data_IF_656950673582
#
_entry.id   IF_656950673582
#
_cell.length_a   1.000
_cell.length_b   1.000
_cell.length_c   1.000
_cell.angle_alpha   90.00
_cell.angle_beta   90.00
_cell.angle_gamma   90.00
#
_symmetry.space_group_name_H-M   'P 1'
#
loop_
_entity.id
_entity.type
_entity.pdbx_description
1 polymer ?
#
# COMPACT_ATOMS: atom_id res chain seq x y z
N UNK A 1 -78.37 -13.82 11.44
CA UNK A 1 -77.19 -13.06 11.31
C UNK A 1 -75.63 -13.51 11.53
N UNK A 2 -75.90 -14.17 12.71
CA UNK A 2 -74.65 -14.60 13.71
C UNK A 2 -74.37 -15.78 13.00
N UNK A 3 -75.60 -17.01 12.41
CA UNK A 3 -75.00 -17.94 11.86
C UNK A 3 -74.35 -18.08 10.09
N UNK A 4 -74.71 -16.94 9.85
CA UNK A 4 -74.14 -16.39 8.26
C UNK A 4 -72.88 -16.04 8.70
N UNK A 5 -72.47 -15.44 9.82
CA UNK A 5 -71.15 -14.57 10.23
C UNK A 5 -69.91 -16.19 10.18
N UNK A 6 -70.59 -16.90 11.02
CA UNK A 6 -69.66 -18.30 11.56
C UNK A 6 -69.38 -18.89 10.02
N UNK A 7 -70.60 -19.02 8.99
CA UNK A 7 -70.21 -19.65 7.89
C UNK A 7 -69.64 -19.04 7.01
N UNK A 8 -69.38 -17.57 6.88
CA UNK A 8 -68.12 -17.03 6.50
C UNK A 8 -67.07 -17.14 6.86
N UNK A 9 -66.95 -17.19 8.06
CA UNK A 9 -65.70 -17.59 9.11
C UNK A 9 -64.72 -18.69 8.49
N UNK A 10 -65.61 -19.66 8.58
CA UNK A 10 -65.67 -21.32 8.69
C UNK A 10 -64.63 -21.56 7.21
N UNK A 11 -65.84 -20.77 5.88
CA UNK A 11 -65.24 -21.23 5.17
C UNK A 11 -63.59 -20.03 4.16
N UNK A 12 -63.69 -19.05 5.32
CA UNK A 12 -62.56 -18.02 5.02
C UNK A 12 -61.33 -19.22 5.84
N UNK A 13 -61.34 -19.44 6.90
CA UNK A 13 -60.42 -20.19 7.14
C UNK A 13 -59.92 -21.53 6.72
N UNK A 14 -60.98 -21.99 6.28
CA UNK A 14 -60.79 -23.36 5.06
C UNK A 14 -60.17 -23.22 3.70
N UNK A 15 -59.86 -21.75 3.44
CA UNK A 15 -60.02 -21.38 1.85
C UNK A 15 -57.82 -21.41 1.64
N UNK A 16 -57.90 -21.58 0.59
CA UNK A 16 -56.49 -21.84 0.06
C UNK A 16 -55.52 -20.84 0.26
N UNK A 17 -56.55 -19.73 0.20
CA UNK A 17 -55.87 -18.16 0.56
C UNK A 17 -55.10 -18.05 1.98
N UNK A 18 -56.12 -18.43 2.73
CA UNK A 18 -56.12 -18.54 4.65
C UNK A 18 -54.90 -18.97 4.46
N UNK A 19 -54.60 -20.20 4.06
CA UNK A 19 -53.30 -21.30 4.62
C UNK A 19 -52.05 -20.53 3.83
N UNK A 20 -52.62 -19.93 2.95
CA UNK A 20 -50.86 -19.41 2.02
C UNK A 20 -50.42 -18.03 2.62
N UNK A 21 -51.62 -17.30 3.71
CA UNK A 21 -51.51 -16.02 4.46
C UNK A 21 -50.67 -16.70 5.46
N UNK A 22 -51.27 -17.57 6.44
CA UNK A 22 -50.15 -18.11 7.65
C UNK A 22 -49.29 -18.92 6.87
N UNK A 23 -48.75 -19.40 6.36
CA UNK A 23 -47.81 -19.90 5.75
C UNK A 23 -46.83 -18.31 5.59
N UNK A 24 -46.86 -17.46 4.90
CA UNK A 24 -46.06 -16.11 4.46
C UNK A 24 -46.30 -15.42 6.19
N UNK A 25 -46.91 -15.52 6.72
CA UNK A 25 -46.78 -14.42 8.07
C UNK A 25 -45.89 -15.39 8.89
N UNK A 26 -45.79 -16.75 8.68
CA UNK A 26 -45.15 -17.69 9.42
C UNK A 26 -43.41 -17.43 8.99
N UNK A 27 -43.48 -17.62 7.65
CA UNK A 27 -41.79 -17.06 7.09
C UNK A 27 -41.57 -15.82 7.19
N UNK A 28 -42.35 -14.74 7.20
CA UNK A 28 -42.20 -13.37 8.03
C UNK A 28 -41.88 -13.42 9.09
N UNK A 29 -42.31 -14.25 10.03
CA UNK A 29 -42.06 -14.36 11.58
C UNK A 29 -40.92 -14.61 11.44
N UNK A 30 -40.35 -15.99 11.10
CA UNK A 30 -38.63 -16.50 11.55
C UNK A 30 -38.22 -15.35 10.48
N UNK A 31 -38.01 -14.70 9.42
CA UNK A 31 -37.10 -13.48 9.35
C UNK A 31 -37.05 -12.13 10.19
N UNK A 32 -38.21 -11.77 10.80
CA UNK A 32 -38.25 -10.91 11.32
C UNK A 32 -37.67 -11.51 12.95
N UNK A 33 -37.60 -12.30 13.35
CA UNK A 33 -36.72 -13.25 14.27
C UNK A 33 -35.48 -12.87 13.77
N UNK A 34 -34.94 -13.55 12.58
CA UNK A 34 -33.38 -14.29 12.59
C UNK A 34 -33.00 -12.49 12.78
N UNK A 35 -33.63 -11.40 11.96
CA UNK A 35 -33.33 -10.17 12.02
C UNK A 35 -33.02 -9.23 13.05
N UNK A 36 -33.31 -9.38 14.12
CA UNK A 36 -33.49 -9.25 15.43
C UNK A 36 -32.30 -9.92 15.89
N UNK A 37 -32.24 -10.90 16.16
CA UNK A 37 -31.25 -11.89 17.07
C UNK A 37 -29.82 -11.52 16.25
N UNK A 38 -29.56 -11.42 14.82
CA UNK A 38 -28.24 -10.88 14.40
C UNK A 38 -28.23 -9.01 14.80
N UNK A 39 -29.10 -8.27 15.21
CA UNK A 39 -29.28 -6.87 15.07
C UNK A 39 -29.05 -6.51 16.25
N UNK A 40 -29.83 -7.18 17.13
CA UNK A 40 -29.88 -6.84 18.75
C UNK A 40 -29.50 -7.24 19.41
N UNK A 41 -29.78 -8.63 19.38
CA UNK A 41 -28.95 -9.87 20.46
C UNK A 41 -27.03 -9.80 20.34
N UNK A 42 -27.33 -9.63 18.97
CA UNK A 42 -25.51 -10.45 18.21
C UNK A 42 -24.86 -9.25 17.97
N UNK A 43 -25.98 -7.76 17.78
CA UNK A 43 -25.08 -6.78 17.00
C UNK A 43 -23.82 -6.45 17.79
N UNK A 44 -23.49 -6.16 18.98
CA UNK A 44 -22.23 -5.69 19.81
C UNK A 44 -21.36 -6.77 19.01
N UNK A 45 -21.46 -8.11 19.13
CA UNK A 45 -20.50 -8.86 18.78
C UNK A 45 -20.00 -9.10 17.40
N UNK A 46 -21.02 -8.50 16.53
CA UNK A 46 -20.35 -8.06 15.06
C UNK A 46 -19.66 -7.19 15.19
N UNK A 47 -19.89 -5.96 15.77
CA UNK A 47 -19.02 -4.57 15.93
C UNK A 47 -17.90 -4.89 16.66
N UNK A 48 -17.54 -5.61 17.84
CA UNK A 48 -16.28 -6.16 18.13
C UNK A 48 -15.45 -7.22 17.40
N UNK A 49 -15.92 -7.90 16.35
CA UNK A 49 -15.78 -8.61 15.53
C UNK A 49 -14.81 -7.84 14.51
N UNK A 50 -15.58 -7.04 14.31
CA UNK A 50 -15.50 -5.86 12.99
C UNK A 50 -14.11 -4.98 13.17
N UNK A 51 -14.13 -4.71 14.93
CA UNK A 51 -13.10 -3.57 14.99
C UNK A 51 -11.96 -4.71 15.45
N UNK A 52 -11.97 -5.68 15.90
CA UNK A 52 -10.79 -6.75 15.80
C UNK A 52 -9.96 -6.75 14.86
N UNK A 53 -10.89 -7.31 13.38
CA UNK A 53 -10.62 -7.51 12.09
C UNK A 53 -9.29 -6.20 11.51
N UNK A 54 -10.05 -5.36 12.06
CA UNK A 54 -9.26 -4.13 12.03
C UNK A 54 -7.70 -3.47 12.56
N UNK A 55 -7.57 -4.69 13.90
CA UNK A 55 -6.25 -4.75 14.90
C UNK A 55 -4.74 -5.20 13.14
N UNK A 56 -4.18 -4.06 13.69
CA UNK A 56 -3.30 -3.96 12.55
C UNK A 56 -2.02 -4.54 13.57
N UNK A 57 -1.76 -5.89 13.68
CA UNK A 57 -0.42 -5.95 14.12
C UNK A 57 0.97 -5.57 12.76
N UNK A 58 1.80 -4.64 13.64
CA UNK A 58 2.79 -4.15 13.68
C UNK A 58 3.62 -4.43 14.15
N UNK A 59 4.48 -5.10 13.73
CA UNK A 59 5.85 -5.65 13.93
C UNK A 59 7.13 -4.47 14.18
N UNK A 60 7.35 -4.54 15.29
CA UNK A 60 8.59 -3.51 15.50
C UNK A 60 9.99 -4.37 15.34
N UNK A 61 10.68 -3.83 14.17
CA UNK A 61 12.28 -4.59 13.94
C UNK A 61 13.22 -3.97 15.19
N UNK A 62 13.18 -4.81 15.69
CA UNK A 62 14.73 -5.13 16.92
C UNK A 62 15.98 -3.79 16.09
N UNK A 63 16.54 -3.06 17.24
CA UNK A 63 17.49 -2.58 16.63
C UNK A 63 18.81 -3.24 16.91
N UNK A 64 19.65 -3.30 16.23
CA UNK A 64 21.12 -3.93 16.17
C UNK A 64 21.81 -3.54 17.37
N UNK A 65 22.46 -4.54 17.96
CA UNK A 65 23.90 -3.99 18.90
C UNK A 65 24.73 -3.68 18.37
N UNK A 66 25.63 -2.87 19.22
CA UNK A 66 26.77 -2.21 18.96
C UNK A 66 27.86 -2.68 18.58
N UNK A 67 28.52 -2.59 18.23
CA UNK A 67 29.69 -3.56 17.97
C UNK A 67 31.21 -2.73 18.50
N UNK A 68 31.75 -3.40 19.21
CA UNK A 68 33.11 -2.57 19.94
C UNK A 68 34.53 -3.47 19.54
N UNK A 69 35.75 -2.47 19.59
CA UNK A 69 36.88 -3.22 19.35
C UNK A 69 37.01 -4.06 20.82
N UNK A 70 38.06 -4.69 21.16
CA UNK A 70 38.88 -5.44 22.33
C UNK A 70 39.31 -4.55 23.72
N UNK A 71 39.55 -2.83 23.09
CA UNK A 71 39.42 -1.65 24.11
C UNK A 71 38.18 -1.19 24.84
N UNK A 72 36.84 -1.66 24.28
CA UNK A 72 35.99 -0.73 24.02
C UNK A 72 35.69 -0.03 23.63
N UNK A 73 36.21 0.04 22.36
CA UNK A 73 36.02 2.02 21.43
C UNK A 73 34.89 0.94 20.81
N UNK A 74 33.40 1.82 20.13
CA UNK A 74 32.79 2.04 19.33
C UNK A 74 32.96 1.49 17.90
N UNK A 75 32.92 0.68 17.03
CA UNK A 75 32.92 0.35 15.68
C UNK A 75 32.03 0.93 14.64
N UNK A 76 31.15 0.08 15.43
CA UNK A 76 29.25 0.32 14.93
C UNK A 76 28.29 0.28 15.80
N UNK A 77 27.44 1.73 15.51
CA UNK A 77 26.36 1.62 16.60
C UNK A 77 25.12 2.39 15.81
N UNK A 78 24.28 2.12 16.24
CA UNK A 78 22.68 2.94 15.29
C UNK A 78 22.64 4.26 16.27
N UNK A 79 21.96 5.20 15.26
CA UNK A 79 21.90 6.32 15.55
C UNK A 79 20.59 6.77 15.47
N UNK A 80 19.41 7.23 15.88
CA UNK A 80 18.34 7.40 16.13
C UNK A 80 17.94 8.46 14.67
N UNK A 81 16.86 7.92 14.02
CA UNK A 81 16.59 8.70 12.92
C UNK A 81 15.05 8.42 12.44
N UNK A 82 14.82 9.95 11.14
CA UNK A 82 13.55 9.77 11.50
C UNK A 82 13.10 9.27 9.75
N UNK A 83 12.18 8.63 9.49
CA UNK A 83 11.57 8.07 8.34
C UNK A 83 10.02 8.59 7.70
N UNK A 84 10.07 9.02 6.61
CA UNK A 84 8.89 9.35 6.67
C UNK A 84 8.09 8.38 5.53
N UNK A 85 6.75 7.72 6.42
CA UNK A 85 5.78 6.76 5.75
C UNK A 85 4.64 7.21 4.83
N UNK A 86 4.12 6.51 3.93
CA UNK A 86 2.94 6.94 2.95
C UNK A 86 2.08 5.50 2.73
N UNK A 87 0.63 5.50 3.85
CA UNK A 87 -0.49 4.36 3.18
C UNK A 87 -1.52 4.65 2.36
N UNK A 88 -1.77 3.73 1.66
CA UNK A 88 -3.15 4.44 0.87
C UNK A 88 -4.27 4.17 1.60
N UNK A 89 -4.82 5.30 2.19
CA UNK A 89 -6.07 5.58 3.08
C UNK A 89 -7.16 5.75 2.09
N UNK A 90 -7.13 6.32 0.99
CA UNK A 90 -7.95 6.57 0.43
C UNK A 90 -9.09 6.01 0.06
N UNK A 91 -10.61 6.21 0.20
CA UNK A 91 -11.91 5.46 -0.28
C UNK A 91 -11.56 5.06 -1.92
N UNK A 92 -12.03 3.91 -2.42
CA UNK A 92 -12.47 3.28 -3.84
C UNK A 92 -13.17 4.62 -4.38
N UNK A 93 -12.72 5.40 -5.66
CA UNK A 93 -13.42 6.27 -5.97
C UNK A 93 -12.70 6.93 -7.39
N UNK A 94 -13.21 7.51 -7.61
CA UNK A 94 -12.28 8.76 -9.78
C UNK A 94 -11.69 9.50 -9.17
N UNK A 95 -11.88 9.76 -7.44
CA UNK A 95 -10.72 10.67 -7.29
C UNK A 95 -9.81 10.35 -6.90
N UNK A 96 -9.43 8.94 -6.62
CA UNK A 96 -8.83 8.33 -5.41
C UNK A 96 -7.12 8.56 -5.92
N UNK A 97 -6.98 8.22 -6.85
CA UNK A 97 -5.48 8.29 -7.13
C UNK A 97 -5.50 9.65 -7.51
N UNK A 98 -5.80 10.85 -7.65
CA UNK A 98 -6.10 12.14 -7.98
C UNK A 98 -5.51 12.36 -6.61
N UNK A 99 -6.03 12.13 -5.90
CA UNK A 99 -6.16 13.00 -4.24
C UNK A 99 -5.11 12.57 -3.47
N UNK A 100 -4.31 10.89 -3.42
CA UNK A 100 -3.45 9.92 -3.25
C UNK A 100 -2.02 10.48 -4.26
N UNK A 101 -2.13 11.04 -5.52
CA UNK A 101 -0.95 11.51 -6.14
C UNK A 101 -0.68 12.83 -5.69
N UNK A 102 -1.66 14.10 -5.28
CA UNK A 102 -1.95 15.32 -4.76
C UNK A 102 -1.15 15.12 -3.52
N UNK A 103 -1.49 14.14 -2.60
CA UNK A 103 -0.78 13.88 -1.54
C UNK A 103 1.05 13.71 -1.75
N UNK A 104 1.13 12.79 -2.57
CA UNK A 104 2.34 12.01 -2.50
C UNK A 104 3.20 13.22 -3.50
N UNK A 105 2.65 14.32 -4.45
CA UNK A 105 3.52 15.33 -4.89
C UNK A 105 4.06 16.35 -3.72
N UNK A 106 2.96 17.00 -2.81
CA UNK A 106 2.81 17.98 -1.85
C UNK A 106 3.88 17.38 -0.87
N UNK A 107 3.89 16.43 -0.64
CA UNK A 107 5.05 15.55 0.42
C UNK A 107 6.50 15.71 -0.24
N UNK A 108 6.51 15.28 -1.31
CA UNK A 108 7.45 15.51 -2.01
C UNK A 108 8.15 16.92 -2.26
N UNK A 109 7.52 17.53 -2.25
CA UNK A 109 8.11 19.05 -2.46
C UNK A 109 8.28 19.97 -0.98
N UNK A 110 7.83 19.42 -0.02
CA UNK A 110 8.29 19.64 1.44
C UNK A 110 9.77 18.88 1.48
N UNK A 111 9.34 17.43 1.52
CA UNK A 111 10.74 17.06 1.98
C UNK A 111 12.28 17.76 1.50
N UNK A 112 11.63 18.04 -0.26
CA UNK A 112 12.96 18.39 -0.82
C UNK A 112 13.35 19.70 -0.56
N UNK A 113 12.07 20.78 -0.53
CA UNK A 113 12.69 22.44 0.29
C UNK A 113 13.33 22.45 1.34
N UNK A 114 13.61 21.47 2.35
CA UNK A 114 14.41 21.55 3.29
C UNK A 114 16.00 20.58 2.85
N UNK A 115 15.51 20.12 1.96
CA UNK A 115 17.06 19.68 1.57
C UNK A 115 16.98 18.20 1.31
N UNK A 116 16.19 17.42 2.03
CA UNK A 116 15.77 15.91 2.04
C UNK A 116 15.30 14.95 0.76
N UNK A 117 16.03 13.91 0.43
CA UNK A 117 15.32 13.11 -0.82
C UNK A 117 14.70 12.12 -0.80
N UNK A 118 13.71 11.78 -1.23
CA UNK A 118 12.98 10.21 -1.52
C UNK A 118 13.98 9.54 -1.82
N UNK A 119 13.55 8.11 -1.38
CA UNK A 119 14.35 6.68 -1.08
C UNK A 119 13.77 5.96 -2.89
N UNK A 120 14.62 6.07 -3.81
CA UNK A 120 14.10 5.85 -4.93
C UNK A 120 15.14 4.24 -5.53
N UNK A 121 14.50 3.42 -5.87
CA UNK A 121 15.10 2.28 -6.03
C UNK A 121 13.86 1.96 -7.65
N UNK A 122 14.00 2.85 -8.35
CA UNK A 122 12.57 2.60 -9.56
C UNK A 122 14.08 2.79 -10.53
N UNK A 123 13.59 1.92 -11.41
CA UNK A 123 14.80 1.32 -12.55
C UNK A 123 14.81 2.77 -13.88
N UNK A 124 13.94 3.88 -13.68
CA UNK A 124 13.89 4.82 -14.61
C UNK A 124 14.36 6.38 -13.62
N UNK A 125 15.17 6.82 -14.82
CA UNK A 125 15.40 8.05 -14.39
C UNK A 125 15.75 9.16 -15.30
N UNK A 126 15.80 10.76 -15.04
CA UNK A 126 16.22 11.18 -16.14
C UNK A 126 17.42 11.51 -16.70
N UNK A 127 17.89 11.35 -18.47
CA UNK A 127 18.98 11.57 -18.99
C UNK A 127 19.38 13.12 -18.79
N UNK A 128 20.53 13.68 -19.29
CA UNK A 128 20.97 14.94 -19.03
C UNK A 128 20.19 15.60 -20.20
N UNK A 129 19.59 14.97 -20.99
CA UNK A 129 18.60 15.76 -22.16
C UNK A 129 16.73 15.72 -21.57
N UNK A 130 16.83 15.85 -20.60
CA UNK A 130 15.59 15.37 -19.91
C UNK A 130 14.52 14.24 -20.34
N UNK A 131 15.69 12.85 -20.91
CA UNK A 131 14.85 11.72 -21.22
C UNK A 131 14.74 10.91 -20.15
N UNK A 132 13.44 10.17 -20.50
CA UNK A 132 13.12 9.16 -19.87
C UNK A 132 14.27 8.17 -20.17
N UNK A 133 15.24 7.43 -19.09
CA UNK A 133 15.84 6.59 -19.59
C UNK A 133 15.96 5.34 -17.99
N UNK A 134 16.47 3.83 -18.71
CA UNK A 134 16.53 2.83 -17.99
C UNK A 134 17.57 2.87 -17.61
N UNK A 135 17.63 2.62 -16.20
CA UNK A 135 19.26 2.49 -15.08
C UNK A 135 19.78 1.03 -14.93
N UNK A 136 19.19 0.21 -15.51
CA UNK A 136 19.25 -1.66 -15.90
C UNK A 136 19.45 -1.54 -17.22
N UNK A 137 19.81 -2.70 -17.55
CA UNK A 137 19.87 -3.70 -19.00
C UNK A 137 19.97 -4.91 -18.68
N UNK A 138 19.68 -5.86 -19.84
CA UNK A 138 19.63 -7.16 -19.87
C UNK A 138 18.17 -7.71 -19.18
N UNK A 139 18.74 -8.65 -18.44
CA UNK A 139 17.49 -9.94 -17.57
C UNK A 139 16.93 -8.84 -16.32
N UNK A 140 17.41 -8.18 -15.77
CA UNK A 140 17.44 -7.29 -14.75
C UNK A 140 16.23 -5.93 -15.48
N UNK A 141 16.36 -5.60 -16.66
CA UNK A 141 15.12 -4.44 -17.21
C UNK A 141 14.04 -5.32 -17.31
N UNK A 142 13.88 -7.11 -17.90
CA UNK A 142 13.07 -7.58 -18.47
C UNK A 142 12.43 -8.18 -17.46
N UNK A 143 12.89 -8.29 -16.24
CA UNK A 143 12.56 -8.62 -15.24
C UNK A 143 11.76 -7.14 -14.70
N UNK A 144 12.24 -6.17 -14.41
CA UNK A 144 11.49 -4.86 -13.99
C UNK A 144 10.31 -4.63 -14.68
N UNK A 145 10.41 -4.92 -16.20
CA UNK A 145 9.64 -4.98 -17.20
C UNK A 145 8.07 -6.06 -16.77
N UNK A 146 8.47 -6.82 -16.67
CA UNK A 146 8.14 -8.08 -15.95
C UNK A 146 6.28 -7.71 -15.09
N UNK A 147 7.66 -6.92 -13.74
CA UNK A 147 6.81 -7.06 -12.89
C UNK A 147 5.43 -5.38 -12.81
N UNK A 148 5.95 -4.44 -14.50
CA UNK A 148 5.77 -3.33 -14.48
C UNK A 148 4.48 -3.84 -15.49
N UNK A 149 4.24 -4.93 -16.06
CA UNK A 149 3.20 -5.79 -16.84
C UNK A 149 2.42 -6.41 -16.06
N UNK A 150 3.13 -7.05 -14.58
CA UNK A 150 2.25 -7.86 -13.95
C UNK A 150 2.44 -9.47 -14.30
N UNK A 151 3.22 -8.98 -15.16
CA UNK A 151 4.12 -10.98 -15.50
C UNK A 151 4.59 -11.64 -14.64
N UNK A 152 4.15 -13.06 -14.41
CA UNK A 152 5.01 -13.54 -13.06
C UNK A 152 6.21 -14.20 -13.40
N UNK A 153 6.57 -13.94 -15.13
CA UNK A 153 8.04 -14.76 -15.54
C UNK A 153 8.52 -13.77 -16.76
N UNK A 154 8.93 -13.65 -17.02
CA UNK A 154 10.03 -13.00 -18.46
C UNK A 154 9.03 -13.28 -19.70
N UNK A 155 9.41 -15.06 -19.76
CA UNK A 155 8.63 -15.20 -20.74
C UNK A 155 7.30 -15.16 -21.16
N UNK A 156 6.68 -14.81 -20.11
CA UNK A 156 4.84 -14.22 -20.49
C UNK A 156 4.67 -13.04 -21.02
N UNK A 157 6.33 -11.67 -20.94
CA UNK A 157 6.68 -10.72 -22.01
C UNK A 157 5.83 -10.60 -23.35
N UNK A 158 5.15 -10.05 -23.48
CA UNK A 158 4.83 -9.57 -25.34
C UNK A 158 6.17 -9.20 -26.27
N UNK A 159 6.06 -9.42 -27.15
CA UNK A 159 7.55 -8.78 -28.06
C UNK A 159 7.39 -7.10 -27.63
N UNK A 160 5.92 -6.18 -27.61
CA UNK A 160 5.88 -4.86 -27.76
C UNK A 160 6.41 -4.56 -26.05
N UNK A 161 6.11 -5.77 -24.83
CA UNK A 161 5.79 -5.36 -23.70
C UNK A 161 7.81 -5.45 -23.31
N UNK A 162 8.38 -6.52 -24.03
CA UNK A 162 10.07 -6.77 -23.64
C UNK A 162 10.47 -5.67 -24.66
N UNK A 163 10.05 -4.78 -25.13
CA UNK A 163 11.09 -4.27 -26.35
C UNK A 163 10.20 -2.34 -25.60
N UNK A 164 9.86 -2.24 -25.00
CA UNK A 164 9.37 -0.80 -24.40
C UNK A 164 10.35 -0.15 -24.17
N UNK A 165 10.54 1.00 -24.66
CA UNK A 165 11.33 2.27 -23.94
C UNK A 165 10.64 2.69 -22.86
N UNK A 166 11.75 3.61 -22.02
CA UNK A 166 11.65 4.42 -20.49
C UNK A 166 10.40 5.13 -21.02
N UNK A 167 10.32 5.63 -21.64
CA UNK A 167 8.71 6.47 -21.84
C UNK A 167 7.84 5.74 -22.29
N UNK A 168 7.57 5.04 -23.19
CA UNK A 168 6.36 4.30 -23.01
C UNK A 168 5.91 3.47 -21.81
N UNK A 169 6.97 2.99 -21.14
CA UNK A 169 6.53 2.49 -19.75
C UNK A 169 5.91 3.30 -18.59
N UNK A 170 6.61 4.37 -18.31
CA UNK A 170 6.31 5.41 -18.24
C UNK A 170 4.74 6.35 -18.03
N UNK A 171 4.32 6.13 -19.79
CA UNK A 171 3.44 7.01 -19.92
C UNK A 171 2.02 5.49 -19.53
N UNK A 172 2.64 4.60 -19.64
CA UNK A 172 1.79 3.32 -19.21
C UNK A 172 1.12 3.23 -17.86
N UNK A 173 2.18 3.80 -16.83
CA UNK A 173 2.11 3.77 -15.31
C UNK A 173 1.24 4.79 -14.99
N UNK A 174 1.40 6.02 -15.92
CA UNK A 174 1.13 7.08 -15.47
C UNK A 174 -0.72 6.77 -15.93
N UNK A 175 -0.77 6.12 -17.14
CA UNK A 175 -2.16 6.11 -17.54
C UNK A 175 -3.33 5.92 -17.21
N UNK A 176 -4.83 5.65 -17.63
CA UNK A 176 -6.03 5.50 -16.62
C UNK A 176 -6.30 4.95 -16.33
N UNK A 177 -5.90 3.64 -16.66
CA UNK A 177 -6.13 2.15 -16.51
C UNK A 177 -4.68 1.81 -15.07
N UNK A 178 -4.07 2.79 -14.63
CA UNK A 178 -2.89 2.25 -13.62
C UNK A 178 -2.96 3.43 -12.69
N UNK A 179 -2.20 4.48 -12.37
CA UNK A 179 -2.00 5.38 -11.52
C UNK A 179 -2.16 6.71 -11.63
N UNK A 180 -2.95 7.25 -12.78
CA UNK A 180 -3.73 8.06 -13.46
C UNK A 180 -2.77 9.25 -12.76
N UNK A 181 -1.52 9.50 -13.02
CA UNK A 181 -0.30 10.47 -12.87
C UNK A 181 -0.88 11.65 -14.18
N UNK A 182 -1.61 12.59 -13.61
CA UNK A 182 -2.00 13.80 -14.45
C UNK A 182 -3.28 14.61 -13.89
N UNK A 183 -3.49 15.31 -13.99
CA UNK A 183 -5.03 16.38 -13.73
C UNK A 183 -5.76 15.84 -14.55
N UNK A 184 -6.95 16.04 -13.67
CA UNK A 184 -8.29 15.74 -14.20
C UNK A 184 -8.90 15.62 -13.07
N UNK A 185 -10.40 15.57 -13.72
CA UNK A 185 -11.52 15.78 -12.18
C UNK A 185 -12.54 14.90 -12.46
N UNK A 186 -13.74 14.83 -11.59
CA UNK A 186 -14.51 13.41 -11.42
C UNK A 186 -15.25 13.41 -12.81
N UNK A 187 -15.68 14.84 -13.92
CA UNK A 187 -16.35 14.44 -14.87
C UNK A 187 -15.62 13.91 -15.89
N UNK A 188 -13.74 14.15 -15.84
CA UNK A 188 -13.07 13.65 -16.79
C UNK A 188 -13.26 12.21 -17.45
N UNK A 189 -12.97 11.55 -18.44
CA UNK A 189 -13.26 10.29 -19.46
C UNK A 189 -11.53 9.63 -19.58
N UNK A 190 -11.74 8.75 -19.87
CA UNK A 190 -10.26 7.66 -20.21
C UNK A 190 -9.80 8.94 -21.60
N UNK A 191 -10.88 8.81 -22.51
CA UNK A 191 -10.39 9.56 -23.84
C UNK A 191 -9.60 11.06 -23.62
N UNK A 192 -9.92 11.79 -22.68
CA UNK A 192 -9.51 13.17 -22.03
C UNK A 192 -8.38 13.36 -21.30
N UNK A 193 -8.25 11.98 -20.91
CA UNK A 193 -6.97 11.90 -19.25
C UNK A 193 -5.70 12.12 -20.20
N UNK A 194 -5.30 12.91 -20.03
CA UNK A 194 -3.56 13.27 -20.43
C UNK A 194 -2.33 12.78 -19.60
N UNK A 195 -1.74 11.64 -19.83
CA UNK A 195 -0.87 10.86 -18.17
C UNK A 195 0.57 11.91 -18.83
N UNK A 196 0.62 12.04 -17.33
CA UNK A 196 1.76 13.23 -16.88
C UNK A 196 1.04 15.02 -16.92
N UNK A 197 -0.06 15.63 -17.81
CA UNK A 197 -0.37 16.21 -17.23
C UNK A 197 -0.35 17.37 -15.81
N UNK A 198 0.68 18.44 -16.33
CA UNK A 198 0.07 19.40 -14.89
C UNK A 198 1.19 18.98 -14.20
N UNK A 199 2.28 18.24 -14.50
CA UNK A 199 3.31 18.13 -13.26
C UNK A 199 4.74 18.02 -14.58
N UNK A 200 5.76 18.22 -14.11
CA UNK A 200 7.12 18.41 -14.92
C UNK A 200 7.48 17.14 -14.64
N UNK A 201 8.37 16.35 -16.13
CA UNK A 201 8.96 15.18 -15.65
C UNK A 201 9.39 14.46 -14.70
N UNK A 202 10.41 15.36 -13.67
CA UNK A 202 11.20 15.08 -13.00
C UNK A 202 9.96 14.89 -11.46
N UNK A 203 8.58 15.65 -11.42
CA UNK A 203 7.43 15.39 -10.53
C UNK A 203 7.07 14.02 -10.88
N UNK A 204 6.81 14.00 -12.06
CA UNK A 204 6.07 12.55 -12.48
C UNK A 204 6.89 11.14 -12.06
N UNK A 205 8.17 11.95 -12.31
CA UNK A 205 8.67 10.52 -11.75
C UNK A 205 9.14 9.92 -10.38
N UNK A 206 8.78 11.07 -9.83
CA UNK A 206 9.01 10.78 -8.33
C UNK A 206 7.85 10.34 -7.67
N UNK A 207 6.31 11.03 -8.34
CA UNK A 207 5.13 10.30 -8.15
C UNK A 207 5.63 8.75 -8.49
N UNK A 208 5.56 8.80 -9.26
CA UNK A 208 5.64 7.54 -10.06
C UNK A 208 6.38 6.14 -9.49
N UNK A 209 7.66 7.03 -8.27
CA UNK A 209 8.55 5.75 -7.72
C UNK A 209 7.74 5.85 -6.57
N UNK A 210 7.56 6.83 -6.01
CA UNK A 210 6.16 6.45 -4.71
C UNK A 210 5.22 5.33 -5.07
N UNK A 211 4.59 5.76 -6.35
CA UNK A 211 3.04 4.69 -6.58
C UNK A 211 3.81 3.70 -6.97
N UNK A 212 4.51 3.15 -7.60
CA UNK A 212 5.71 1.37 -8.24
C UNK A 212 5.85 1.38 -6.74
N UNK A 213 6.23 1.77 -5.76
CA UNK A 213 6.47 1.19 -4.03
C UNK A 213 5.73 0.51 -3.73
N UNK A 214 4.16 1.55 -3.32
CA UNK A 214 3.34 0.88 -2.86
C UNK A 214 2.65 0.22 -3.50
N UNK A 215 2.50 0.08 -5.25
CA UNK A 215 1.80 -1.32 -6.23
C UNK A 215 2.96 -2.69 -5.47
N UNK A 216 3.99 -2.50 -5.25
CA UNK A 216 4.94 -3.88 -5.00
C UNK A 216 3.62 -4.46 -3.42
N UNK A 217 3.70 -3.71 -2.81
CA UNK A 217 2.67 -4.01 -1.25
C UNK A 217 1.57 -4.08 -1.42
N UNK A 218 1.00 -4.26 -2.92
CA UNK A 218 -0.01 -4.36 -2.90
C UNK A 218 -1.25 -5.47 -2.74
N UNK A 219 -0.53 -6.69 -2.17
CA UNK A 219 -1.42 -7.84 -1.45
C UNK A 219 -2.27 -6.72 0.19
N UNK A 220 -1.36 -5.78 0.41
CA UNK A 220 -0.73 -5.52 1.93
C UNK A 220 -1.63 -3.83 1.74
N UNK A 221 -2.73 -3.75 1.27
CA UNK A 221 -2.56 -2.21 1.44
C UNK A 221 -2.48 -1.07 2.69
N UNK A 222 -2.31 -1.99 3.61
CA UNK A 222 -1.75 -1.37 4.93
C UNK A 222 -0.86 -1.47 5.38
N UNK A 223 0.10 -1.83 4.24
CA UNK A 223 1.64 -1.80 4.96
C UNK A 223 1.78 -0.19 4.52
N UNK A 224 2.79 0.58 5.08
CA UNK A 224 3.00 2.25 5.04
C UNK A 224 4.94 1.69 4.16
N UNK A 225 4.47 2.33 2.94
CA UNK A 225 5.64 2.59 2.47
C UNK A 225 6.45 3.81 2.45
N UNK A 226 7.70 3.59 2.64
CA UNK A 226 8.98 4.47 2.99
C UNK A 226 8.84 5.35 1.92
N UNK A 227 8.80 6.83 2.47
CA UNK A 227 9.34 7.78 1.31
C UNK A 227 10.55 8.49 1.35
N UNK A 228 11.14 9.10 2.11
CA UNK A 228 12.58 9.43 2.59
C UNK A 228 12.58 8.51 4.23
N UNK A 229 14.43 8.42 3.99
CA UNK A 229 14.98 7.57 5.14
C UNK A 229 15.89 9.06 5.97
N UNK A 230 16.12 9.09 6.97
CA UNK A 230 17.23 9.67 7.75
C UNK A 230 16.92 11.50 7.27
N UNK A 231 15.58 11.91 7.79
CA UNK A 231 15.37 12.92 7.19
C UNK A 231 15.47 14.48 8.39
N UNK A 232 15.41 15.38 8.38
CA UNK A 232 16.15 16.32 9.13
C UNK A 232 14.77 16.84 10.40
N UNK A 233 15.35 17.21 11.17
CA UNK A 233 14.02 17.48 12.17
C UNK A 233 13.36 18.57 11.81
N UNK A 234 13.93 19.75 10.65
CA UNK A 234 12.71 20.75 9.89
C UNK A 234 11.89 19.95 8.68
N UNK A 235 12.20 18.86 8.24
CA UNK A 235 11.12 17.98 7.54
C UNK A 235 10.01 16.94 8.46
N UNK A 236 10.48 16.98 9.54
CA UNK A 236 9.93 16.17 10.43
C UNK A 236 8.54 17.10 11.09
N UNK A 237 9.10 18.23 11.41
CA UNK A 237 7.99 19.41 11.97
C UNK A 237 7.15 19.89 10.73
N UNK A 238 7.97 20.04 9.55
CA UNK A 238 6.69 20.30 8.13
C UNK A 238 5.89 19.44 8.20
N UNK A 239 6.06 17.64 8.21
CA UNK A 239 5.65 17.23 7.83
C UNK A 239 4.23 16.77 8.51
N UNK A 240 4.47 16.61 10.13
CA UNK A 240 3.37 16.99 11.39
C UNK A 240 2.70 17.76 11.60
N UNK A 241 3.29 19.06 11.18
CA UNK A 241 2.29 20.53 10.98
C UNK A 241 1.05 20.39 9.89
N UNK A 242 1.52 19.87 8.95
CA UNK A 242 0.79 19.67 7.74
C UNK A 242 -0.10 18.47 7.46
N UNK A 243 -0.35 17.53 9.04
CA UNK A 243 -0.74 16.57 8.54
C UNK A 243 -2.74 16.22 8.40
N UNK A 244 -2.77 17.76 8.42
CA UNK A 244 -4.45 17.45 8.25
C UNK A 244 -4.67 17.30 6.67
N UNK A 245 -3.32 17.60 5.94
CA UNK A 245 -3.73 17.83 4.61
C UNK A 245 -2.70 16.84 3.54
N UNK A 246 -2.04 15.89 4.44
CA UNK A 246 -1.48 15.03 4.36
C UNK A 246 -1.67 13.69 4.80
N UNK A 247 -2.51 12.95 4.45
CA UNK A 247 -3.65 11.86 4.68
C UNK A 247 -3.02 10.46 4.30
N UNK A 248 -3.06 9.74 5.28
CA UNK A 248 -1.91 8.66 5.25
C UNK A 248 -0.58 8.60 5.58
N UNK A 249 0.41 10.12 5.40
CA UNK A 249 1.61 9.96 6.16
C UNK A 249 1.68 9.94 7.64
N UNK A 250 2.79 9.79 7.65
CA UNK A 250 3.13 9.40 9.11
C UNK A 250 4.85 9.70 9.29
N UNK A 251 5.16 9.86 10.77
CA UNK A 251 6.48 9.65 10.56
C UNK A 251 6.97 8.60 11.69
N UNK A 252 7.82 8.04 11.09
CA UNK A 252 8.25 6.37 11.97
C UNK A 252 9.87 6.72 12.58
N UNK A 253 9.60 6.48 13.92
CA UNK A 253 11.36 6.39 14.27
C UNK A 253 12.29 5.32 13.59
N UNK A 254 13.30 5.39 13.19
CA UNK A 254 14.09 3.78 12.72
C UNK A 254 15.20 4.20 13.38
N UNK A 255 16.32 3.46 12.60
CA UNK A 255 17.96 3.46 13.19
C UNK A 255 18.64 3.72 12.05
N UNK A 256 19.71 4.53 12.07
CA UNK A 256 20.87 4.56 11.07
C UNK A 256 22.08 3.55 11.26
N UNK A 257 22.57 2.50 10.83
CA UNK A 257 23.89 2.45 10.98
C UNK A 257 24.93 3.09 11.02
N UNK A 258 25.63 3.34 12.37
CA UNK A 258 26.73 4.17 11.56
C UNK A 258 27.99 3.39 11.47
N UNK A 259 29.00 3.68 10.59
CA UNK A 259 30.59 2.88 11.03
C UNK A 259 31.29 4.42 11.37
N UNK A 260 32.35 3.54 12.15
CA UNK A 260 33.27 4.75 12.89
C UNK A 260 34.77 3.96 11.66
N UNK A 261 35.61 4.70 11.09
CA UNK A 261 36.34 4.18 10.50
C UNK A 261 35.97 3.41 9.57
N UNK A 262 34.97 3.47 8.86
CA UNK A 262 34.99 2.36 8.01
C UNK A 262 35.24 1.58 7.17
N UNK A 263 36.37 3.01 6.37
CA UNK A 263 37.51 2.84 5.60
C UNK A 263 38.23 1.35 6.12
N UNK A 264 39.02 1.28 7.47
CA UNK A 264 39.95 0.44 7.70
C UNK A 264 39.33 -0.57 8.26
N UNK A 265 37.90 -0.61 8.70
CA UNK A 265 37.31 -1.47 8.96
C UNK A 265 36.14 -2.43 8.24
N UNK A 266 35.99 -2.13 7.55
CA UNK A 266 35.14 -2.66 6.10
C UNK A 266 35.34 -4.44 6.01
N UNK A 267 36.53 -4.76 6.15
CA UNK A 267 36.70 -5.83 5.61
C UNK A 267 36.70 -6.85 7.36
N UNK A 268 36.81 -6.13 8.23
CA UNK A 268 36.44 -6.93 9.49
C UNK A 268 35.29 -7.01 9.84
N UNK A 269 34.12 -6.11 9.58
CA UNK A 269 33.33 -5.79 9.94
C UNK A 269 32.16 -6.80 9.13
N UNK A 270 32.97 -6.63 7.88
CA UNK A 270 31.59 -7.17 6.78
C UNK A 270 30.68 -6.71 6.35
N UNK A 271 29.77 -7.00 5.51
CA UNK A 271 28.10 -6.02 4.83
C UNK A 271 27.10 -7.85 5.40
N UNK A 272 26.18 -6.57 5.36
CA UNK A 272 24.58 -7.37 5.75
C UNK A 272 23.98 -7.70 4.46
N UNK A 273 23.49 -8.75 4.30
CA UNK A 273 22.47 -9.12 2.89
C UNK A 273 21.23 -9.55 3.35
N UNK A 274 20.32 -9.84 2.22
CA UNK A 274 18.95 -10.40 2.52
C UNK A 274 19.58 -12.00 2.52
N UNK A 275 19.22 -13.00 3.31
CA UNK A 275 19.38 -14.25 3.66
C UNK A 275 19.18 -15.25 2.25
N UNK A 276 20.00 -15.82 1.63
CA UNK A 276 19.39 -16.75 0.52
C UNK A 276 18.50 -17.52 0.78
N UNK A 277 17.48 -18.06 -0.47
CA UNK A 277 16.60 -19.14 -0.12
C UNK A 277 17.23 -20.61 0.32
N UNK A 278 18.41 -20.92 0.15
CA UNK A 278 18.89 -21.93 0.78
C UNK A 278 19.26 -22.05 1.63
N UNK A 279 19.69 -20.96 2.84
CA UNK A 279 20.19 -20.45 4.09
C UNK A 279 18.86 -20.28 4.61
N UNK A 280 17.46 -19.51 4.23
CA UNK A 280 16.02 -19.64 4.75
C UNK A 280 15.50 -20.77 4.96
N UNK A 281 16.03 -22.10 4.04
CA UNK A 281 15.42 -23.25 4.52
C UNK A 281 16.05 -24.02 5.64
N UNK A 282 17.77 -23.51 5.38
CA UNK A 282 18.59 -24.33 6.50
C UNK A 282 17.84 -23.39 8.00
N UNK A 283 17.68 -22.18 7.84
CA UNK A 283 17.10 -21.88 9.49
C UNK A 283 15.60 -21.86 9.26
N UNK A 284 14.97 -22.36 8.68
CA UNK A 284 13.27 -22.61 8.52
C UNK A 284 13.71 -23.97 9.65
N UNK A 285 14.39 -24.99 9.12
CA UNK A 285 15.12 -26.10 9.58
C UNK A 285 14.82 -26.64 10.93
N UNK A 286 16.14 -25.45 11.65
CA UNK A 286 15.97 -25.73 13.26
C UNK A 286 14.54 -24.40 14.21
N UNK A 287 13.92 -23.16 12.95
CA UNK A 287 13.05 -22.64 13.54
C UNK A 287 11.87 -22.60 12.77
N UNK A 288 11.10 -23.28 12.59
CA UNK A 288 9.87 -23.01 11.82
C UNK A 288 9.03 -21.48 11.93
N UNK A 289 9.22 -20.71 12.78
CA UNK A 289 8.85 -19.31 12.86
C UNK A 289 9.51 -18.65 12.18
N UNK A 290 10.85 -18.68 11.96
CA UNK A 290 11.97 -17.98 10.98
C UNK A 290 11.20 -17.14 9.69
N UNK A 291 11.14 -15.97 9.65
CA UNK A 291 10.46 -14.68 8.67
C UNK A 291 11.79 -14.27 7.78
N UNK A 292 11.69 -13.81 6.62
CA UNK A 292 12.12 -13.06 5.60
C UNK A 292 12.20 -11.97 5.80
N UNK A 293 11.54 -11.18 7.05
CA UNK A 293 10.96 -9.81 7.56
C UNK A 293 12.24 -9.45 8.15
#
# INVERSE_FOLDING_TARGET
MFEHLKEKFLNMITSREFLLMIVMIAVASVMIHRVFELQIVHGEDYIDSFQMKIKKERTIAGSRGCIYDKNGNLLAYNELAHSVTIEDVYESGKMKNYNLNTTIHTLVQMIEKNGDHIVSDFKITLDKNNHYAFTVEGTTLKRFLADVYGKRNIEDLEEKQSTATAQEVVDYLCGWERFRIGEYTRDTTKDEFIPGAGYDKSEVLKILTIRYDMNSNSYQKYIATTVATDVSEETVAVVMENNDILEGVSIVEDTIRKYVDSVYFAHIIGYTGKVSTDELEELQAENPDYDMN
#
